data_IF_054053253263
#
_entry.id   IF_054053253263
#
_cell.length_a   1.000
_cell.length_b   1.000
_cell.length_c   1.000
_cell.angle_alpha   90.00
_cell.angle_beta   90.00
_cell.angle_gamma   90.00
#
_symmetry.space_group_name_H-M   'P 1'
#
loop_
_entity.id
_entity.type
_entity.pdbx_description
1 polymer ?
#
# COMPACT_ATOMS: atom_id res chain seq x y z
N UNK A 1 -2.68 -23.92 27.66
CA UNK A 1 -4.42 -23.11 26.71
C UNK A 1 -4.03 -21.73 26.69
N UNK A 2 -3.91 -20.82 25.52
CA UNK A 2 -3.98 -19.34 25.48
C UNK A 2 -2.81 -19.09 25.34
N UNK A 3 -2.52 -17.76 24.62
CA UNK A 3 -3.23 -16.75 23.28
C UNK A 3 -1.82 -16.61 22.05
N UNK A 4 -2.47 -16.66 21.13
CA UNK A 4 -2.07 -16.45 19.71
C UNK A 4 -2.00 -14.65 19.74
N UNK A 5 -0.70 -13.97 19.70
CA UNK A 5 -1.17 -12.65 18.72
C UNK A 5 0.32 -12.35 19.03
N UNK A 6 1.26 -12.34 17.93
CA UNK A 6 2.49 -11.11 17.43
C UNK A 6 1.91 -10.75 15.98
N UNK A 7 1.03 -9.84 16.31
CA UNK A 7 0.82 -8.46 15.55
C UNK A 7 2.56 -8.02 15.86
N UNK A 8 3.50 -8.27 15.04
CA UNK A 8 4.42 -7.68 14.72
C UNK A 8 3.42 -6.45 13.29
N UNK A 9 3.73 -5.44 14.14
CA UNK A 9 2.86 -4.23 13.63
C UNK A 9 4.30 -3.82 13.09
N UNK A 10 4.59 -3.76 11.71
CA UNK A 10 5.80 -3.42 10.91
C UNK A 10 5.33 -1.73 10.84
N UNK A 11 5.51 -0.73 11.61
CA UNK A 11 5.35 0.28 11.35
C UNK A 11 6.47 0.96 10.99
N UNK A 12 6.55 0.85 9.44
CA UNK A 12 7.16 1.82 8.40
C UNK A 12 6.83 2.90 8.35
N UNK A 13 7.35 4.05 9.26
CA UNK A 13 7.12 5.45 9.10
C UNK A 13 6.67 6.23 8.32
N UNK A 14 5.71 6.57 9.01
CA UNK A 14 5.19 8.15 7.85
C UNK A 14 4.94 8.90 9.04
N UNK A 15 6.33 9.49 9.87
CA UNK A 15 6.67 10.71 10.79
C UNK A 15 7.16 11.68 10.09
N UNK A 16 6.51 12.77 9.72
CA UNK A 16 6.76 13.86 9.06
C UNK A 16 6.05 14.92 9.41
N UNK A 17 5.42 14.79 10.69
CA UNK A 17 4.92 16.30 11.33
C UNK A 17 5.43 17.48 11.28
N UNK A 18 5.09 18.17 10.56
CA UNK A 18 5.92 19.96 10.69
C UNK A 18 4.94 20.73 10.64
N UNK A 19 4.09 21.58 11.10
CA UNK A 19 2.95 22.26 11.24
C UNK A 19 3.82 23.47 11.11
N UNK A 20 3.32 24.28 10.20
CA UNK A 20 3.79 25.66 9.83
C UNK A 20 3.66 26.59 8.65
N UNK A 21 2.27 27.36 8.67
CA UNK A 21 2.31 28.14 7.29
C UNK A 21 1.80 28.48 6.62
N UNK A 22 0.91 28.05 5.50
CA UNK A 22 0.45 29.07 4.10
C UNK A 22 1.64 28.47 3.24
N UNK A 23 1.06 27.35 2.60
CA UNK A 23 1.61 26.92 1.06
C UNK A 23 0.16 26.35 0.35
N UNK A 24 -0.22 27.03 -0.72
CA UNK A 24 -1.01 26.48 -1.75
C UNK A 24 -0.99 25.41 -1.81
N UNK A 25 -2.47 24.78 -1.79
CA UNK A 25 -2.89 23.37 -1.69
C UNK A 25 -1.65 22.17 -2.24
N UNK A 26 -0.49 21.59 -1.75
CA UNK A 26 0.25 20.74 -2.72
C UNK A 26 -0.49 19.37 -2.61
N UNK A 27 -0.27 19.00 -4.13
CA UNK A 27 -1.61 17.87 -3.63
C UNK A 27 -0.23 16.71 -3.62
N UNK A 28 -0.30 16.71 -2.16
CA UNK A 28 0.76 15.24 -2.14
C UNK A 28 -0.02 13.79 -2.33
N UNK A 29 0.67 13.16 -3.37
CA UNK A 29 0.64 12.03 -3.98
C UNK A 29 1.56 10.73 -3.39
N UNK A 30 0.87 9.73 -3.03
CA UNK A 30 1.59 9.01 -2.06
C UNK A 30 1.27 7.50 -3.11
N UNK A 31 1.89 6.63 -2.59
CA UNK A 31 2.11 5.20 -3.24
C UNK A 31 2.58 4.13 -2.19
N UNK A 32 1.95 3.35 -1.74
CA UNK A 32 2.28 2.06 -0.75
C UNK A 32 1.75 0.88 -1.81
N UNK A 33 2.99 -0.14 -0.86
CA UNK A 33 2.78 -1.73 -1.63
C UNK A 33 2.66 -2.66 -0.89
N UNK A 34 1.84 -3.36 -1.79
CA UNK A 34 1.38 -5.40 -0.64
C UNK A 34 2.46 -6.13 -1.53
N UNK A 35 2.86 -7.02 -0.35
CA UNK A 35 3.92 -8.19 -1.13
C UNK A 35 3.30 -9.59 -0.12
N UNK A 36 3.00 -10.55 -0.78
CA UNK A 36 2.42 -11.81 -0.90
C UNK A 36 3.55 -12.25 -0.08
N UNK A 37 3.23 -13.61 0.69
CA UNK A 37 3.98 -14.09 1.81
C UNK A 37 5.70 -14.61 0.99
N UNK A 38 5.74 -15.07 -0.47
CA UNK A 38 6.78 -15.21 -1.45
C UNK A 38 7.54 -13.92 -1.61
N UNK A 39 6.88 -13.04 -0.67
CA UNK A 39 7.82 -11.40 -1.25
C UNK A 39 7.33 -10.55 -2.59
N UNK A 40 6.39 -11.41 -3.37
CA UNK A 40 6.18 -10.97 -5.24
C UNK A 40 5.70 -9.72 -4.62
N UNK A 41 5.15 -8.72 -5.50
CA UNK A 41 4.43 -7.45 -5.52
C UNK A 41 2.86 -8.09 -5.39
N UNK A 42 1.87 -8.39 -4.39
CA UNK A 42 0.72 -8.32 -4.56
C UNK A 42 -0.13 -7.40 -5.11
N UNK A 43 0.25 -6.48 -4.53
CA UNK A 43 -1.21 -4.85 -4.72
C UNK A 43 0.39 -3.66 -4.70
N UNK A 44 -0.89 -2.63 -5.43
CA UNK A 44 -0.02 -1.41 -5.55
C UNK A 44 -1.14 -0.06 -5.34
N UNK A 45 -0.80 0.57 -4.69
CA UNK A 45 -2.34 1.52 -4.76
C UNK A 45 -1.48 3.42 -4.50
N UNK A 46 -2.18 3.63 -5.57
CA UNK A 46 -1.04 5.01 -6.18
C UNK A 46 -3.07 6.05 -5.56
N UNK A 47 -2.36 7.30 -4.81
CA UNK A 47 -2.96 8.15 -4.57
C UNK A 47 -2.76 9.71 -4.42
N UNK A 48 -3.76 10.26 -5.16
CA UNK A 48 -2.71 11.37 -5.80
C UNK A 48 -3.58 12.93 -4.69
N UNK A 49 -4.02 12.74 -3.56
CA UNK A 49 -4.82 13.35 -2.64
C UNK A 49 -6.15 13.67 -2.41
N UNK A 50 -5.88 13.30 -3.98
CA UNK A 50 -8.08 13.18 -4.45
C UNK A 50 -8.47 12.19 -5.08
N UNK A 51 -7.62 11.03 -5.42
CA UNK A 51 -8.53 9.93 -6.23
C UNK A 51 -7.21 9.07 -5.94
N UNK A 52 -7.86 7.60 -5.79
CA UNK A 52 -6.98 6.61 -5.30
C UNK A 52 -7.01 5.40 -5.74
N UNK A 53 -6.05 4.97 -6.82
CA UNK A 53 -6.39 3.76 -7.66
C UNK A 53 -5.52 2.75 -7.29
N UNK A 54 -6.29 1.65 -6.73
CA UNK A 54 -5.36 0.16 -6.36
C UNK A 54 -5.55 -0.51 -7.58
N UNK A 55 -4.11 -1.24 -7.66
CA UNK A 55 -3.95 -2.48 -8.91
C UNK A 55 -3.38 -3.64 -7.92
N UNK A 56 -4.44 -4.46 -8.10
CA UNK A 56 -4.08 -5.94 -7.83
C UNK A 56 -3.57 -7.24 -8.73
N UNK A 57 -2.62 -7.99 -8.06
CA UNK A 57 -2.01 -8.70 -8.76
C UNK A 57 -2.18 -10.30 -8.22
N UNK A 58 -2.08 -11.21 -8.79
CA UNK A 58 -2.43 -12.67 -8.53
C UNK A 58 -1.71 -13.42 -9.29
N UNK A 59 -1.04 -14.73 -8.79
CA UNK A 59 -0.38 -15.58 -9.16
C UNK A 59 -0.50 -17.07 -8.65
N UNK A 60 0.25 -18.07 -9.91
CA UNK A 60 -0.22 -19.06 -9.91
C UNK A 60 1.07 -19.45 -8.59
N UNK A 61 1.03 -20.69 -8.18
CA UNK A 61 2.04 -21.42 -7.43
C UNK A 61 3.46 -21.57 -8.65
N UNK A 62 3.91 -21.71 -9.62
CA UNK A 62 5.20 -21.42 -10.28
C UNK A 62 5.71 -20.25 -10.37
N UNK A 63 5.08 -18.83 -10.09
CA UNK A 63 5.45 -17.48 -9.73
C UNK A 63 4.64 -16.66 -10.98
N UNK A 64 3.84 -17.14 -12.41
CA UNK A 64 3.32 -16.24 -12.99
C UNK A 64 2.52 -15.72 -12.90
N UNK A 65 2.21 -14.18 -13.04
CA UNK A 65 1.24 -13.70 -12.80
C UNK A 65 0.05 -13.80 -13.90
N UNK A 66 -0.89 -14.69 -13.08
CA UNK A 66 -2.07 -14.76 -13.66
C UNK A 66 -3.19 -13.63 -14.38
N UNK A 67 -3.13 -12.84 -13.05
CA UNK A 67 -4.60 -11.85 -13.18
C UNK A 67 -3.77 -10.45 -12.50
N UNK A 68 -4.63 -9.50 -13.41
CA UNK A 68 -4.40 -8.11 -12.87
C UNK A 68 -5.78 -7.61 -12.52
N UNK A 69 -5.99 -6.45 -11.86
CA UNK A 69 -7.17 -5.80 -11.79
C UNK A 69 -7.07 -4.66 -11.42
N UNK A 70 -7.53 -3.51 -11.61
CA UNK A 70 -7.67 -2.47 -11.43
C UNK A 70 -8.88 -1.32 -11.02
N UNK A 71 -8.56 -0.81 -9.71
CA UNK A 71 -9.83 -0.53 -9.38
C UNK A 71 -9.84 1.18 -9.37
N UNK A 72 -10.17 2.06 -9.78
CA UNK A 72 -10.20 3.38 -9.63
C UNK A 72 -11.82 3.91 -8.92
N UNK A 73 -11.79 4.68 -8.04
CA UNK A 73 -13.13 5.31 -7.77
C UNK A 73 -13.40 6.40 -8.74
#
# INVERSE_FOLDING_TARGET
MRPTTSRRDFHRAALAGLLLLGAGAAHAGSVSYGYDALGRLASAVYSNGTSTTTITYSYDAGGNRISVATTTP
#
